data_IF_924151770066
#
_entry.id   IF_924151770066
#
_cell.length_a   1.000
_cell.length_b   1.000
_cell.length_c   1.000
_cell.angle_alpha   90.00
_cell.angle_beta   90.00
_cell.angle_gamma   90.00
#
_symmetry.space_group_name_H-M   'P 1'
#
loop_
_entity.id
_entity.type
_entity.pdbx_description
1 polymer ?
#
# COMPACT_ATOMS: atom_id res chain seq x y z
N UNK A 1 -13.06 4.34 6.21
CA UNK A 1 -12.53 3.95 7.19
C UNK A 1 -13.22 2.22 7.30
N UNK A 2 -12.45 1.07 7.84
CA UNK A 2 -12.63 -0.03 8.13
C UNK A 2 -11.86 -0.22 9.53
N UNK A 3 -12.82 -0.93 10.67
CA UNK A 3 -12.44 -1.04 11.82
C UNK A 3 -13.30 -2.19 12.59
N UNK A 4 -12.69 -2.44 13.88
CA UNK A 4 -13.05 -4.08 14.67
C UNK A 4 -13.45 -3.71 15.70
N UNK A 5 -13.56 -2.50 16.32
CA UNK A 5 -14.05 -1.47 17.42
C UNK A 5 -13.80 -0.42 17.38
N UNK A 6 -14.03 0.49 18.46
CA UNK A 6 -13.96 1.90 19.18
C UNK A 6 -13.09 2.30 19.89
N UNK A 7 -12.51 1.11 20.71
CA UNK A 7 -11.24 1.52 21.46
C UNK A 7 -10.21 1.56 21.00
N UNK A 8 -9.24 2.48 21.84
CA UNK A 8 -7.80 2.91 21.61
C UNK A 8 -6.80 1.80 20.70
N UNK A 9 -7.29 0.50 21.40
CA UNK A 9 -6.08 0.01 21.07
C UNK A 9 -6.91 -1.44 19.77
N UNK A 10 -7.66 -0.92 19.23
CA UNK A 10 -8.48 -1.18 18.34
C UNK A 10 -7.72 -1.27 16.91
N UNK A 11 -8.08 -2.28 16.12
CA UNK A 11 -7.70 -2.43 14.48
C UNK A 11 -8.09 -1.49 13.68
N UNK A 12 -8.03 -0.94 13.38
CA UNK A 12 -8.81 0.10 11.77
C UNK A 12 -7.59 0.40 11.25
N UNK A 13 -7.86 0.66 9.87
CA UNK A 13 -7.61 1.17 8.34
C UNK A 13 -8.38 2.41 7.58
N UNK A 14 -7.67 2.59 6.83
CA UNK A 14 -8.17 3.63 5.85
C UNK A 14 -7.73 3.18 4.36
N UNK A 15 -8.92 2.77 3.66
CA UNK A 15 -8.14 2.65 2.19
C UNK A 15 -9.14 3.82 1.61
N UNK A 16 -8.42 4.36 0.50
CA UNK A 16 -8.61 5.83 -0.06
C UNK A 16 -8.77 5.37 -1.45
N UNK A 17 -10.05 5.38 -1.90
CA UNK A 17 -10.36 5.04 -3.07
C UNK A 17 -11.40 6.54 -4.20
N UNK A 18 -11.27 7.37 -3.14
CA UNK A 18 -11.97 8.51 -3.54
C UNK A 18 -11.41 8.76 -4.86
N UNK A 19 -12.66 10.20 -5.18
CA UNK A 19 -11.97 10.84 -6.33
C UNK A 19 -10.70 11.88 -5.93
N UNK A 20 -10.02 12.17 -7.43
CA UNK A 20 -8.84 13.41 -6.67
C UNK A 20 -9.72 14.69 -7.03
N UNK A 21 -9.13 15.35 -5.49
CA UNK A 21 -9.82 16.83 -5.18
C UNK A 21 -9.44 17.65 -6.10
N UNK A 22 -9.98 18.56 -5.55
CA UNK A 22 -9.17 20.20 -5.86
C UNK A 22 -8.13 21.23 -4.81
N UNK A 23 -6.79 20.88 -5.07
CA UNK A 23 -6.30 21.50 -4.27
C UNK A 23 -5.37 20.51 -2.75
N UNK A 24 -4.80 20.71 -2.51
CA UNK A 24 -3.61 20.16 -1.40
C UNK A 24 -4.51 18.49 -1.56
N UNK A 25 -4.61 17.79 -2.55
CA UNK A 25 -4.59 16.58 -3.18
C UNK A 25 -3.38 16.12 -3.21
N UNK A 26 -3.03 14.56 -2.98
CA UNK A 26 -1.70 13.78 -3.55
C UNK A 26 -2.25 12.81 -4.07
N UNK A 27 -1.33 12.36 -4.71
CA UNK A 27 -1.33 11.55 -5.97
C UNK A 27 -1.36 9.95 -5.31
N UNK A 28 -2.30 9.85 -4.66
CA UNK A 28 -2.17 8.59 -3.31
C UNK A 28 -3.50 7.30 -3.49
N UNK A 29 -4.56 7.50 -4.47
CA UNK A 29 -5.48 6.49 -5.14
C UNK A 29 -4.97 4.97 -4.82
N UNK A 30 -5.89 4.59 -4.10
CA UNK A 30 -6.13 3.15 -3.56
C UNK A 30 -4.86 3.38 -2.48
N UNK A 31 -4.24 4.01 -1.71
CA UNK A 31 -3.63 4.27 -0.66
C UNK A 31 -4.30 3.54 0.58
N UNK A 32 -3.52 2.94 1.45
CA UNK A 32 -3.98 1.95 2.55
C UNK A 32 -3.17 2.67 3.75
N UNK A 33 -3.65 2.98 4.72
CA UNK A 33 -3.39 3.35 6.22
C UNK A 33 -3.55 2.03 7.58
N UNK A 34 -2.73 1.74 7.82
CA UNK A 34 -3.05 0.59 9.33
C UNK A 34 -2.73 0.95 10.67
N UNK A 35 -3.30 0.90 11.20
CA UNK A 35 -3.05 1.02 12.59
C UNK A 35 -3.65 -0.09 13.63
N UNK A 36 -3.17 -0.73 14.47
CA UNK A 36 -3.26 -1.78 15.24
C UNK A 36 -2.83 -1.86 16.70
N UNK A 37 -3.42 -2.32 17.78
CA UNK A 37 -2.73 -2.50 19.06
C UNK A 37 -1.92 -1.34 19.58
N UNK A 38 -2.60 -0.23 19.59
CA UNK A 38 -2.07 1.07 19.82
C UNK A 38 -1.67 2.13 19.26
N UNK A 39 -1.08 1.67 17.87
CA UNK A 39 0.40 2.20 17.01
C UNK A 39 -0.41 2.26 15.34
N UNK A 40 0.53 3.40 14.69
CA UNK A 40 0.47 3.53 13.47
C UNK A 40 1.58 2.43 12.79
N UNK A 41 1.27 1.59 12.34
CA UNK A 41 1.68 0.29 11.61
C UNK A 41 2.13 0.81 9.60
N UNK A 42 1.37 0.79 9.13
CA UNK A 42 1.62 1.15 7.74
C UNK A 42 0.39 3.02 7.84
N UNK A 43 1.33 3.80 7.46
CA UNK A 43 1.39 5.43 7.34
C UNK A 43 1.28 5.96 5.88
N UNK A 44 0.23 6.86 5.92
CA UNK A 44 0.68 8.19 5.29
C UNK A 44 1.75 8.71 5.76
N UNK A 45 2.70 9.76 4.38
CA UNK A 45 3.75 10.08 4.60
C UNK A 45 3.52 11.21 5.11
N UNK A 46 1.91 12.24 4.96
CA UNK A 46 1.82 13.47 5.17
C UNK A 46 2.19 14.49 4.06
N UNK A 47 2.18 15.74 4.36
CA UNK A 47 1.99 16.70 3.53
C UNK A 47 3.75 17.57 3.34
N UNK A 48 4.23 17.46 4.33
CA UNK A 48 5.80 18.12 4.70
C UNK A 48 5.80 19.67 4.71
N UNK A 49 5.73 19.99 3.35
CA UNK A 49 6.00 21.81 2.98
C UNK A 49 4.39 21.45 1.28
N UNK A 50 4.85 23.00 1.65
CA UNK A 50 3.86 23.65 0.40
C UNK A 50 4.48 24.25 -0.38
N UNK A 51 6.27 24.19 -0.52
CA UNK A 51 6.92 24.78 -1.39
C UNK A 51 8.23 23.61 -1.85
N UNK A 52 8.25 24.18 -2.97
CA UNK A 52 8.74 23.12 -3.91
C UNK A 52 9.38 24.02 -4.99
N UNK A 53 10.23 23.21 -6.10
CA UNK A 53 10.67 23.97 -7.12
C UNK A 53 10.17 23.05 -8.16
N UNK A 54 9.94 22.13 -8.00
CA UNK A 54 9.55 20.80 -9.57
C UNK A 54 8.73 19.67 -8.37
N UNK A 55 7.36 20.41 -8.39
CA UNK A 55 6.49 19.24 -7.55
C UNK A 55 5.95 17.50 -8.55
N UNK A 56 6.83 17.79 -9.34
CA UNK A 56 6.62 16.14 -10.25
C UNK A 56 7.76 15.87 -10.49
N UNK A 57 8.89 15.98 -9.54
CA UNK A 57 10.32 15.21 -9.46
C UNK A 57 10.32 14.12 -8.07
N UNK A 58 10.85 13.11 -7.81
CA UNK A 58 10.65 12.64 -6.82
C UNK A 58 12.42 12.76 -6.31
N UNK A 59 12.72 14.15 -6.34
CA UNK A 59 14.14 14.73 -6.22
C UNK A 59 13.60 16.07 -5.07
N UNK A 60 12.41 16.31 -5.61
CA UNK A 60 12.33 17.62 -4.79
C UNK A 60 10.87 17.07 -3.31
N UNK A 61 11.17 18.11 -2.48
CA UNK A 61 10.50 17.29 -1.16
C UNK A 61 9.18 17.28 -1.65
N UNK A 62 8.47 18.74 -1.89
CA UNK A 62 7.19 18.62 -2.61
C UNK A 62 6.61 17.92 -3.44
N UNK A 63 7.17 17.53 -4.45
CA UNK A 63 7.17 16.30 -5.08
C UNK A 63 6.91 14.82 -4.35
N UNK A 64 7.79 14.36 -3.92
CA UNK A 64 8.11 13.45 -3.12
C UNK A 64 6.66 13.16 -2.06
N UNK A 65 6.52 14.06 -1.30
CA UNK A 65 5.74 13.61 -0.21
C UNK A 65 4.29 14.29 -0.79
N UNK A 66 4.04 14.86 -2.04
CA UNK A 66 2.58 15.36 -3.00
C UNK A 66 2.31 13.89 -3.61
N UNK A 67 3.24 13.15 -4.65
CA UNK A 67 2.97 12.25 -5.32
C UNK A 67 3.50 10.90 -4.77
N UNK A 68 2.39 9.79 -5.90
CA UNK A 68 2.68 8.19 -5.75
C UNK A 68 4.36 7.78 -4.47
N UNK A 69 5.04 8.53 -4.60
CA UNK A 69 6.85 8.04 -4.09
C UNK A 69 6.44 7.55 -2.30
N UNK A 70 6.02 8.51 -2.17
CA UNK A 70 5.41 8.64 -0.48
C UNK A 70 4.12 7.87 -0.02
N UNK A 71 3.67 7.18 -0.73
CA UNK A 71 2.20 6.42 -0.62
C UNK A 71 2.37 5.02 -0.60
N UNK A 72 1.25 4.25 -0.15
CA UNK A 72 1.22 3.09 -0.03
C UNK A 72 0.09 2.62 -1.77
N UNK A 73 0.68 2.51 -2.30
CA UNK A 73 0.74 2.54 -4.00
C UNK A 73 1.32 1.67 -4.82
N UNK A 74 0.98 1.34 -6.34
CA UNK A 74 1.89 0.63 -7.02
C UNK A 74 2.40 1.80 -8.09
N UNK A 75 3.59 2.08 -8.32
CA UNK A 75 4.27 2.92 -9.37
C UNK A 75 4.72 1.85 -10.66
N UNK A 76 4.72 2.79 -11.66
CA UNK A 76 4.91 1.74 -12.66
C UNK A 76 6.20 2.81 -13.33
N UNK A 77 7.07 1.89 -13.76
CA UNK A 77 8.46 2.33 -14.06
C UNK A 77 8.97 3.40 -13.00
N UNK A 78 8.82 3.63 -11.93
CA UNK A 78 9.08 4.86 -11.02
C UNK A 78 8.28 5.68 -11.04
N UNK A 79 7.51 6.11 -11.96
CA UNK A 79 6.42 7.00 -12.18
C UNK A 79 4.93 7.22 -11.52
N UNK A 80 4.83 8.32 -10.91
CA UNK A 80 3.31 8.68 -10.25
C UNK A 80 2.41 8.66 -10.49
N UNK A 81 1.39 8.29 -10.39
CA UNK A 81 0.21 8.32 -10.85
C UNK A 81 -0.21 9.59 -11.62
N UNK A 82 -0.98 9.73 -12.39
CA UNK A 82 -1.43 11.30 -13.08
C UNK A 82 -2.59 11.60 -12.28
N UNK A 83 -2.53 13.31 -11.87
CA UNK A 83 -3.29 14.25 -11.99
C UNK A 83 -4.80 14.20 -12.53
N UNK A 84 -5.79 13.81 -12.14
CA UNK A 84 -6.91 13.30 -12.93
C UNK A 84 -8.24 13.51 -11.96
N UNK A 85 -8.87 14.56 -12.19
CA UNK A 85 -10.51 15.03 -11.33
C UNK A 85 -10.89 14.19 -11.96
N UNK A 86 -11.56 13.00 -11.01
CA UNK A 86 -12.26 11.56 -11.29
C UNK A 86 -14.00 12.27 -10.38
N UNK A 87 -15.13 11.99 -10.90
CA UNK A 87 -16.30 11.78 -10.60
C UNK A 87 -16.21 10.29 -9.67
N UNK A 88 -16.59 10.56 -8.06
CA UNK A 88 -16.60 9.46 -7.39
C UNK A 88 -17.70 8.39 -8.14
N UNK A 89 -16.85 7.04 -7.86
CA UNK A 89 -17.48 5.57 -8.51
C UNK A 89 -19.50 5.68 -7.38
N UNK A 90 -20.01 5.41 -8.28
CA UNK A 90 -21.46 4.90 -7.15
C UNK A 90 -20.87 4.27 -5.69
N UNK A 91 -20.93 4.94 -4.34
CA UNK A 91 -20.55 4.19 -3.34
C UNK A 91 -20.98 2.81 -3.20
N UNK A 92 -22.49 2.66 -3.81
CA UNK A 92 -22.98 1.69 -3.15
C UNK A 92 -22.76 0.29 -3.37
N UNK A 93 -22.01 0.19 -5.26
CA UNK A 93 -21.77 -1.15 -5.94
C UNK A 93 -20.25 -0.99 -5.06
N UNK A 94 -19.44 -0.62 -4.78
CA UNK A 94 -17.82 -0.61 -4.63
C UNK A 94 -17.70 -0.84 -3.17
N UNK A 95 -18.77 -1.41 -2.39
CA UNK A 95 -17.93 -1.23 -1.05
C UNK A 95 -19.12 -2.20 0.02
N UNK A 96 -18.67 -2.96 1.06
CA UNK A 96 -19.83 -3.81 1.64
C UNK A 96 -19.16 -3.85 3.10
N UNK A 97 -20.25 -3.49 4.29
CA UNK A 97 -19.59 -3.44 5.91
C UNK A 97 -20.38 -4.48 6.25
N UNK A 98 -20.18 -5.87 6.69
CA UNK A 98 -20.90 -6.79 7.63
C UNK A 98 -19.69 -6.78 8.83
N UNK A 99 -20.60 -7.78 10.00
CA UNK A 99 -19.83 -8.38 11.43
C UNK A 99 -18.78 -9.14 11.30
N UNK A 100 -18.35 -9.74 10.02
CA UNK A 100 -17.19 -10.41 9.74
C UNK A 100 -16.20 -10.07 8.60
N UNK A 101 -16.63 -9.08 7.95
CA UNK A 101 -15.80 -8.72 7.16
C UNK A 101 -15.66 -6.86 6.61
N UNK A 102 -15.07 -6.48 6.02
CA UNK A 102 -15.56 -5.41 5.27
C UNK A 102 -14.62 -5.47 3.78
N UNK A 103 -15.38 -4.98 2.99
CA UNK A 103 -14.89 -5.03 1.62
C UNK A 103 -14.66 -3.59 0.99
N UNK A 104 -14.08 -3.21 0.00
CA UNK A 104 -14.31 -1.99 -0.96
C UNK A 104 -13.11 -2.53 -2.23
N UNK A 105 -13.78 -1.91 -2.91
CA UNK A 105 -13.01 -2.04 -4.24
C UNK A 105 -12.69 -0.70 -5.14
N UNK A 106 -11.39 0.01 -5.47
CA UNK A 106 -11.04 1.02 -6.26
C UNK A 106 -10.48 0.56 -7.47
N UNK A 107 -10.65 1.63 -8.07
CA UNK A 107 -10.27 1.71 -9.66
C UNK A 107 -9.21 3.13 -9.60
N UNK A 108 -8.25 2.86 -10.31
CA UNK A 108 -7.21 4.12 -10.78
C UNK A 108 -7.16 3.64 -12.19
N UNK A 109 -7.01 4.50 -13.71
CA UNK A 109 -7.32 4.08 -14.43
C UNK A 109 -6.69 5.58 -15.26
N UNK A 110 -5.70 6.60 -14.60
CA UNK A 110 -5.19 7.46 -15.41
C UNK A 110 -3.66 7.63 -15.64
N UNK A 111 -3.27 6.25 -15.48
CA UNK A 111 -2.08 6.11 -16.03
C UNK A 111 -0.99 6.68 -14.87
N UNK A 112 0.57 6.58 -15.52
CA UNK A 112 1.53 6.77 -14.78
C UNK A 112 2.63 7.73 -15.33
N UNK A 113 2.37 9.40 -15.80
CA UNK A 113 3.14 10.08 -16.25
C UNK A 113 2.44 9.33 -18.31
N UNK A 114 3.83 8.94 -18.58
CA UNK A 114 3.86 8.74 -20.44
C UNK A 114 3.09 6.85 -20.00
N UNK A 115 2.48 6.56 -19.05
CA UNK A 115 1.97 4.99 -18.87
C UNK A 115 0.97 4.93 -18.55
N UNK A 116 -0.16 4.53 -19.81
CA UNK A 116 -1.34 4.44 -19.92
C UNK A 116 -1.38 2.86 -18.94
N UNK A 117 -2.84 2.50 -17.82
CA UNK A 117 -2.80 1.77 -17.59
C UNK A 117 -3.75 1.64 -17.08
N UNK A 118 -4.46 0.64 -16.09
CA UNK A 118 -5.37 0.38 -15.03
C UNK A 118 -4.81 -0.49 -13.84
N UNK A 119 -5.29 0.13 -12.96
CA UNK A 119 -4.82 -0.37 -11.52
C UNK A 119 -6.13 -0.76 -10.94
N UNK A 120 -6.58 -1.95 -10.39
CA UNK A 120 -7.51 -2.13 -9.23
C UNK A 120 -7.06 -2.88 -8.10
N UNK A 121 -7.36 -2.18 -6.92
CA UNK A 121 -7.42 -2.72 -5.50
C UNK A 121 -8.52 -3.16 -5.02
N UNK A 122 -8.32 -4.47 -4.33
CA UNK A 122 -9.59 -4.95 -3.62
C UNK A 122 -9.02 -5.20 -2.48
N UNK A 123 -10.11 -3.94 -1.06
CA UNK A 123 -9.78 -3.93 0.21
C UNK A 123 -10.68 -4.95 0.91
N UNK A 124 -9.86 -6.44 1.57
CA UNK A 124 -10.72 -7.18 2.53
C UNK A 124 -10.18 -6.78 4.28
N UNK A 125 -10.84 -6.45 4.94
CA UNK A 125 -10.70 -6.44 6.20
C UNK A 125 -11.68 -7.76 6.91
N UNK A 126 -10.79 -8.58 7.07
CA UNK A 126 -11.37 -10.13 8.32
C UNK A 126 -11.46 -9.87 9.57
N UNK A 127 -12.68 -8.96 10.19
CA UNK A 127 -12.77 -9.07 11.21
C UNK A 127 -11.55 -9.63 12.20
N UNK A 128 -11.00 -8.84 13.51
CA UNK A 128 -9.99 -9.80 13.82
C UNK A 128 -8.75 -10.56 13.58
N UNK A 129 -8.46 -10.57 11.96
CA UNK A 129 -8.07 -11.39 12.23
C UNK A 129 -6.55 -10.86 11.08
N UNK A 130 -7.08 -10.41 9.99
CA UNK A 130 -6.29 -10.18 8.80
C UNK A 130 -6.70 -9.04 8.08
N UNK A 131 -6.11 -8.62 6.80
CA UNK A 131 -6.56 -7.71 5.88
C UNK A 131 -5.73 -8.80 4.81
N UNK A 132 -6.63 -8.43 3.11
CA UNK A 132 -6.39 -9.12 2.45
C UNK A 132 -6.41 -7.78 1.01
N UNK A 133 -5.48 -7.52 1.06
CA UNK A 133 -5.38 -6.67 -0.25
C UNK A 133 -5.23 -7.41 -2.01
N UNK A 134 -6.05 -6.77 -2.87
CA UNK A 134 -5.73 -7.69 -3.94
C UNK A 134 -5.76 -6.83 -4.88
N UNK A 135 -4.61 -7.03 -5.80
CA UNK A 135 -3.97 -6.10 -6.85
C UNK A 135 -4.33 -6.53 -8.26
N UNK A 136 -4.40 -5.88 -9.11
CA UNK A 136 -4.97 -6.13 -11.00
C UNK A 136 -4.33 -4.99 -11.05
N UNK A 137 -3.40 -5.35 -12.33
CA UNK A 137 -2.51 -4.05 -13.42
C UNK A 137 -2.92 -4.89 -14.73
N UNK A 138 -3.32 -3.87 -15.77
CA UNK A 138 -3.74 -4.08 -17.15
C UNK A 138 -2.62 -2.88 -17.44
N UNK A 139 -1.81 -2.94 -18.25
CA UNK A 139 -0.80 -1.76 -18.78
C UNK A 139 -0.98 -2.10 -20.12
N UNK A 140 -0.63 -0.64 -20.91
CA UNK A 140 -0.61 -1.09 -22.22
C UNK A 140 0.38 -1.87 -22.82
N UNK A 141 2.02 -1.38 -22.16
CA UNK A 141 2.89 -2.24 -22.58
C UNK A 141 3.93 -2.46 -21.39
N UNK A 142 4.34 -3.64 -21.89
CA UNK A 142 5.30 -4.38 -20.30
C UNK A 142 6.29 -3.16 -19.57
N UNK A 143 6.02 -3.04 -18.44
CA UNK A 143 6.99 -2.09 -17.70
C UNK A 143 7.27 -2.88 -16.38
N UNK A 144 8.31 -2.01 -15.60
CA UNK A 144 8.43 -2.55 -14.37
C UNK A 144 7.49 -2.00 -13.34
N UNK A 145 6.69 -2.37 -12.13
CA UNK A 145 5.81 -2.20 -11.05
C UNK A 145 6.62 -1.97 -10.15
N UNK A 146 6.31 -0.84 -8.92
CA UNK A 146 6.87 -1.22 -7.78
C UNK A 146 5.72 -1.06 -6.74
N UNK A 147 5.35 -2.21 -6.11
CA UNK A 147 4.02 -1.87 -4.83
C UNK A 147 5.10 -1.70 -3.33
N UNK A 148 4.80 -0.38 -2.97
CA UNK A 148 5.16 0.37 -1.81
C UNK A 148 4.75 0.26 -0.93
N UNK A 149 5.33 0.03 0.64
CA UNK A 149 4.33 0.06 1.80
C UNK A 149 5.53 0.77 3.30
N UNK A 150 4.87 1.89 2.96
CA UNK A 150 5.15 2.52 4.25
C UNK A 150 5.03 2.51 5.53
N UNK A 151 6.35 2.39 6.45
CA UNK A 151 6.32 1.98 7.94
C UNK A 151 6.22 3.15 8.81
N UNK A 152 5.38 3.41 9.77
CA UNK A 152 5.58 4.33 10.86
C UNK A 152 7.48 4.55 11.13
N UNK A 153 7.71 5.64 11.76
CA UNK A 153 8.92 5.83 11.52
C UNK A 153 9.62 5.03 13.21
N UNK A 154 9.02 4.54 13.73
CA UNK A 154 9.40 4.13 14.91
C UNK A 154 9.44 2.07 15.07
N UNK A 155 9.03 1.37 13.53
CA UNK A 155 9.06 0.77 13.05
C UNK A 155 10.53 0.34 12.89
N UNK A 156 10.91 -1.33 13.47
CA UNK A 156 11.88 -1.63 13.08
C UNK A 156 11.91 -2.64 12.09
N UNK A 157 11.96 -2.85 10.59
CA UNK A 157 11.43 -3.53 9.80
C UNK A 157 12.59 -4.32 9.46
N UNK A 158 12.18 -5.72 9.11
CA UNK A 158 12.85 -6.77 8.49
C UNK A 158 12.13 -7.47 7.51
N UNK A 159 13.16 -8.47 6.56
CA UNK A 159 12.24 -9.48 5.55
C UNK A 159 13.05 -11.16 5.81
N UNK A 160 12.21 -11.72 5.36
CA UNK A 160 12.33 -13.11 5.30
C UNK A 160 12.93 -13.83 3.83
N UNK A 161 13.50 -14.53 4.06
CA UNK A 161 14.06 -15.38 2.68
C UNK A 161 12.66 -15.21 1.36
N UNK A 162 11.55 -15.66 2.09
CA UNK A 162 10.30 -15.43 1.06
C UNK A 162 9.38 -14.62 1.34
N UNK A 163 10.29 -13.33 1.12
CA UNK A 163 10.03 -11.61 0.80
C UNK A 163 8.91 -11.26 1.51
N UNK A 164 8.36 -11.84 2.94
CA UNK A 164 7.85 -11.57 3.73
C UNK A 164 8.69 -9.80 4.31
N UNK A 165 7.47 -9.05 4.80
CA UNK A 165 8.64 -7.98 5.81
C UNK A 165 7.62 -8.06 7.25
N UNK A 166 8.02 -7.87 7.99
CA UNK A 166 7.40 -7.86 9.23
C UNK A 166 8.35 -6.98 10.01
N UNK A 167 7.84 -6.51 11.13
CA UNK A 167 8.48 -5.72 12.43
C UNK A 167 7.70 -6.40 13.83
N UNK A 168 9.51 -6.81 14.38
CA UNK A 168 9.40 -7.36 15.55
C UNK A 168 9.49 -5.94 16.90
N UNK A 169 8.82 -5.39 17.14
CA UNK A 169 9.31 -4.67 17.72
C UNK A 169 8.68 -4.42 19.57
N UNK A 170 9.56 -4.85 20.43
CA UNK A 170 9.21 -5.36 21.72
C UNK A 170 8.45 -4.63 22.58
N UNK A 171 7.18 -4.94 22.89
CA UNK A 171 6.16 -3.72 23.47
C UNK A 171 5.14 -3.43 22.87
N UNK A 172 5.03 -3.68 21.49
CA UNK A 172 4.52 -2.54 20.76
C UNK A 172 3.89 -3.49 19.85
N UNK A 173 3.12 -3.09 19.19
CA UNK A 173 1.96 -3.33 17.95
C UNK A 173 2.99 -3.92 16.94
N UNK A 174 2.98 -5.01 15.99
CA UNK A 174 3.58 -5.62 15.20
C UNK A 174 2.75 -5.92 14.22
N UNK A 175 3.63 -5.92 12.68
CA UNK A 175 3.01 -5.96 11.16
C UNK A 175 3.77 -7.03 10.27
N UNK A 176 2.92 -7.99 9.99
CA UNK A 176 3.53 -8.77 8.39
C UNK A 176 2.82 -8.29 7.48
N UNK A 177 3.85 -8.25 6.64
CA UNK A 177 3.13 -8.25 4.63
C UNK A 177 4.00 -9.40 4.42
N UNK A 178 2.63 -10.06 4.20
CA UNK A 178 3.13 -11.78 2.84
C UNK A 178 2.44 -11.52 1.58
N UNK A 179 3.47 -12.03 0.86
CA UNK A 179 3.19 -11.45 -0.80
C UNK A 179 2.69 -13.20 -1.34
N UNK A 180 1.01 -12.99 -1.87
CA UNK A 180 0.65 -13.78 -2.06
C UNK A 180 0.93 -13.58 -3.55
N UNK A 181 1.58 -14.39 -4.58
CA UNK A 181 2.12 -14.58 -5.90
C UNK A 181 1.74 -16.01 -6.30
N UNK A 182 1.48 -15.56 -7.70
CA UNK A 182 0.99 -17.38 -8.27
C UNK A 182 2.49 -17.34 -8.70
N UNK A 183 3.16 -16.68 -9.74
CA UNK A 183 4.61 -17.07 -10.32
C UNK A 183 5.59 -15.68 -9.11
N UNK A 184 6.02 -16.03 -8.01
CA UNK A 184 6.62 -15.37 -7.33
C UNK A 184 8.36 -15.09 -7.94
N UNK A 185 9.29 -15.76 -9.35
CA UNK A 185 10.16 -15.86 -9.93
C UNK A 185 10.98 -14.59 -10.32
N UNK A 186 10.25 -13.47 -10.33
CA UNK A 186 10.66 -11.96 -10.99
C UNK A 186 9.75 -11.13 -9.98
N UNK A 187 9.90 -11.61 -8.65
CA UNK A 187 9.45 -10.20 -7.46
C UNK A 187 10.86 -10.39 -6.58
N UNK A 188 11.02 -9.59 -6.29
CA UNK A 188 12.20 -9.08 -5.11
C UNK A 188 11.40 -8.27 -4.03
N UNK A 189 12.08 -8.20 -3.12
CA UNK A 189 11.77 -7.21 -1.63
C UNK A 189 12.85 -5.88 -1.45
N UNK A 190 13.01 -4.82 -1.31
CA UNK A 190 14.08 -3.85 -0.59
C UNK A 190 13.51 -3.22 0.53
N UNK A 191 14.22 -3.10 1.81
CA UNK A 191 13.75 -2.14 2.66
C UNK A 191 14.64 -0.84 2.68
N UNK A 192 13.82 0.24 2.34
CA UNK A 192 14.92 1.29 2.47
C UNK A 192 14.30 2.36 3.17
N UNK A 193 15.74 3.00 3.90
CA UNK A 193 14.94 4.08 4.88
C UNK A 193 15.85 5.37 4.59
N UNK A 194 15.49 6.60 4.53
CA UNK A 194 16.25 8.04 4.97
C UNK A 194 16.72 8.07 3.48
N UNK A 195 16.34 7.58 2.10
CA UNK A 195 17.27 7.36 1.13
C UNK A 195 17.04 8.90 0.23
N UNK A 196 18.21 9.43 -0.25
CA UNK A 196 18.30 10.63 -1.21
C UNK A 196 18.67 10.18 -2.32
N UNK A 197 19.41 9.42 -2.35
CA UNK A 197 20.12 8.82 -4.24
C UNK A 197 19.80 7.70 -4.51
N UNK A 198 19.57 7.41 -5.71
CA UNK A 198 19.26 8.40 -6.49
C UNK A 198 17.79 9.30 -6.60
N UNK A 199 16.80 8.64 -5.37
CA UNK A 199 15.72 9.84 -5.23
C UNK A 199 15.39 9.51 -4.11
N UNK A 200 14.60 10.47 -4.02
CA UNK A 200 13.70 10.44 -2.17
C UNK A 200 12.83 9.12 -1.96
N UNK A 201 13.08 8.20 -0.91
CA UNK A 201 12.69 7.63 -0.44
C UNK A 201 12.69 7.14 1.09
N UNK A 202 11.60 6.40 1.65
CA UNK A 202 11.45 6.46 2.91
C UNK A 202 11.40 7.52 4.03
N UNK A 203 10.67 8.46 3.77
CA UNK A 203 10.50 9.94 4.35
C UNK A 203 9.15 9.77 4.79
N UNK A 204 9.01 10.49 6.13
CA UNK A 204 7.62 10.66 6.69
C UNK A 204 7.69 12.35 7.19
N UNK A 205 6.35 12.47 7.38
CA UNK A 205 6.07 14.22 7.72
C UNK A 205 5.32 14.05 8.78
N UNK A 206 5.24 13.90 10.12
CA UNK A 206 3.94 14.34 10.69
C UNK A 206 3.77 15.69 11.15
N UNK A 207 4.69 16.65 10.89
CA UNK A 207 4.43 18.59 11.22
C UNK A 207 5.22 19.19 9.94
N UNK A 208 4.30 20.05 9.24
CA UNK A 208 5.04 20.86 8.29
C UNK A 208 6.48 21.45 8.34
N UNK A 209 7.20 20.86 7.77
CA UNK A 209 8.82 21.05 7.35
C UNK A 209 9.52 20.60 8.35
N UNK A 210 9.10 19.53 8.99
CA UNK A 210 9.82 18.31 9.63
C UNK A 210 9.51 17.44 8.88
N UNK A 211 10.84 16.80 8.91
CA UNK A 211 10.84 15.50 8.23
C UNK A 211 11.50 14.24 8.63
N UNK A 212 11.27 13.10 8.86
CA UNK A 212 12.01 12.56 9.00
C UNK A 212 12.29 10.48 8.37
N UNK A 213 13.24 10.07 8.66
CA UNK A 213 13.25 8.75 8.38
C UNK A 213 12.35 7.52 8.86
N UNK A 214 11.58 6.95 7.88
CA UNK A 214 10.42 6.08 7.69
C UNK A 214 10.97 5.03 6.78
N UNK A 215 10.52 3.19 7.34
CA UNK A 215 11.70 2.22 6.40
C UNK A 215 9.90 2.13 5.39
N UNK A 216 10.45 1.88 3.91
CA UNK A 216 9.53 1.68 2.75
C UNK A 216 10.08 0.53 2.51
N UNK A 217 8.95 -1.11 2.19
CA UNK A 217 9.11 -2.21 1.67
C UNK A 217 9.18 -1.45 0.31
N UNK A 218 9.90 -1.98 -0.52
CA UNK A 218 9.75 -1.66 -2.11
C UNK A 218 9.30 -3.39 -2.74
N UNK A 219 8.61 -3.57 -3.70
CA UNK A 219 8.08 -4.93 -3.82
C UNK A 219 7.94 -4.43 -5.57
N UNK A 220 9.56 -5.06 -6.42
CA UNK A 220 9.72 -5.17 -7.54
C UNK A 220 9.02 -6.07 -8.21
N UNK A 221 8.57 -6.07 -9.38
CA UNK A 221 8.77 -6.78 -10.73
C UNK A 221 8.77 -6.07 -11.65
N UNK A 222 9.58 -7.10 -12.59
CA UNK A 222 10.33 -6.48 -14.25
C UNK A 222 8.74 -6.94 -14.73
N UNK A 223 8.63 -6.48 -16.31
CA UNK A 223 8.00 -6.80 -17.66
C UNK A 223 6.60 -7.84 -17.11
N UNK A 224 6.05 -6.69 -16.56
CA UNK A 224 4.97 -6.48 -16.26
C UNK A 224 3.71 -5.88 -16.98
N UNK A 225 3.02 -6.60 -18.18
CA UNK A 225 2.24 -5.96 -18.62
C UNK A 225 0.43 -6.21 -17.76
N UNK A 226 0.37 -7.33 -17.29
CA UNK A 226 -0.93 -8.10 -16.95
C UNK A 226 -0.37 -8.68 -15.42
N UNK A 227 -1.04 -8.03 -14.55
CA UNK A 227 -0.82 -9.22 -13.44
C UNK A 227 -1.82 -9.29 -12.46
N UNK A 228 -2.40 -10.34 -11.37
CA UNK A 228 -3.27 -9.96 -10.38
C UNK A 228 -2.40 -10.59 -9.33
N UNK A 229 -1.92 -10.04 -8.17
CA UNK A 229 -1.52 -10.82 -6.82
C UNK A 229 -1.95 -9.97 -5.70
N UNK A 230 -1.59 -10.38 -4.77
CA UNK A 230 -2.48 -9.98 -3.16
C UNK A 230 -1.14 -9.76 -2.27
N UNK A 231 -1.48 -9.08 -1.27
CA UNK A 231 -1.30 -9.18 0.18
C UNK A 231 -2.06 -9.81 1.60
N UNK A 232 -1.15 -10.73 1.75
CA UNK A 232 -1.87 -10.76 3.41
C UNK A 232 -0.62 -9.90 4.47
N UNK A 233 -2.42 -9.55 5.46
CA UNK A 233 -1.70 -8.34 5.87
C UNK A 233 -2.32 -8.68 7.43
N UNK A 234 -1.34 -9.15 8.26
CA UNK A 234 -1.37 -10.07 9.72
C UNK A 234 -0.85 -8.84 11.23
N UNK A 235 -1.04 -8.71 11.83
CA UNK A 235 -0.41 -7.94 13.44
C UNK A 235 -1.04 -8.46 14.50
N UNK A 236 -0.14 -8.07 15.15
CA UNK A 236 -0.37 -8.60 17.18
C UNK A 236 0.66 -7.53 17.68
N UNK A 237 0.40 -7.92 19.03
CA UNK A 237 1.60 -7.48 19.87
C UNK A 237 2.73 -7.79 20.19
N UNK A 238 2.70 -9.27 19.89
CA UNK A 238 4.12 -9.97 19.36
C UNK A 238 4.19 -10.20 18.56
N UNK A 239 4.67 -11.36 17.67
CA UNK A 239 4.81 -11.80 16.28
C UNK A 239 3.69 -11.83 15.66
N UNK A 240 3.66 -11.29 14.71
CA UNK A 240 2.42 -11.57 13.79
C UNK A 240 1.82 -12.97 13.41
N UNK A 241 0.69 -13.13 13.60
CA UNK A 241 0.55 -14.86 12.98
C UNK A 241 1.05 -14.89 11.37
N UNK A 242 1.12 -16.57 11.35
CA UNK A 242 1.85 -16.58 9.52
C UNK A 242 0.54 -17.48 9.10
N UNK A 243 0.08 -17.06 8.01
CA UNK A 243 -1.34 -17.83 7.33
C UNK A 243 -0.10 -18.24 6.01
N UNK A 244 -0.60 -19.94 5.75
CA UNK A 244 -0.42 -20.10 4.22
C UNK A 244 -1.69 -19.42 3.52
N UNK A 245 -0.74 -18.90 2.64
CA UNK A 245 -1.81 -18.32 1.57
C UNK A 245 -1.24 -18.53 0.14
N UNK A 246 -2.39 -18.67 -0.72
CA UNK A 246 -1.92 -19.07 -2.12
C UNK A 246 -3.17 -18.54 -3.42
N UNK A 247 -2.92 -18.29 -4.62
CA UNK A 247 -3.72 -17.89 -5.57
C UNK A 247 -4.55 -18.96 -6.56
N UNK A 248 -5.35 -19.76 -5.93
CA UNK A 248 -6.09 -21.00 -6.32
C UNK A 248 -6.37 -20.93 -8.24
N UNK A 249 -7.04 -19.31 -8.42
CA UNK A 249 -7.59 -19.53 -9.78
C UNK A 249 -6.93 -18.02 -9.35
N UNK A 250 -6.57 -17.15 -11.19
CA UNK A 250 -6.90 -16.06 -11.91
C UNK A 250 -7.10 -16.36 -12.90
N UNK A 251 -8.36 -15.61 -13.58
CA UNK A 251 -8.92 -14.94 -14.77
C UNK A 251 -9.76 -14.14 -15.03
N UNK A 252 -9.48 -13.09 -16.02
CA UNK A 252 -10.14 -11.77 -15.97
C UNK A 252 -10.36 -10.82 -15.04
N UNK A 253 -10.89 -10.91 -14.65
CA UNK A 253 -11.42 -9.79 -12.95
C UNK A 253 -11.73 -10.94 -12.34
N UNK A 254 -11.66 -12.01 -11.75
CA UNK A 254 -11.71 -12.98 -10.76
C UNK A 254 -10.27 -13.41 -10.17
N UNK A 255 -10.28 -13.50 -9.22
CA UNK A 255 -9.05 -14.06 -8.38
C UNK A 255 -9.63 -15.08 -7.12
N UNK A 256 -9.25 -16.07 -6.88
CA UNK A 256 -9.59 -17.17 -5.98
C UNK A 256 -8.26 -17.15 -5.10
N UNK A 257 -8.42 -16.55 -3.77
CA UNK A 257 -7.38 -16.68 -2.56
C UNK A 257 -7.74 -17.78 -1.80
N UNK A 258 -6.67 -18.63 -1.52
CA UNK A 258 -7.01 -19.37 -0.41
C UNK A 258 -6.10 -19.22 0.81
N UNK A 259 -6.48 -18.81 2.12
CA UNK A 259 -6.24 -18.63 3.53
C UNK A 259 -6.25 -19.83 4.24
N UNK A 260 -5.07 -20.50 4.63
CA UNK A 260 -5.42 -21.66 5.70
C UNK A 260 -4.72 -20.99 6.85
N UNK A 261 -5.22 -21.65 8.01
CA UNK A 261 -4.60 -21.09 9.53
C UNK A 261 -3.93 -22.43 9.64
N UNK A 262 -2.30 -22.25 10.24
CA UNK A 262 -1.14 -23.08 10.40
C UNK A 262 -1.36 -23.55 11.93
N UNK A 263 -2.84 -22.88 12.66
CA UNK A 263 -2.38 -23.32 14.31
C UNK A 263 -3.39 -24.40 14.30
#
# INVERSE_FOLDING_TARGET
VSRDGWDAGTRWSVFDAGPHGIGHQHNDKLHISIFAHGRDLLTDAGKFTYRGINDRSPRDWRGYFKRSWSHNVILVNHKSQNDEINVATEPLTDWKITDLYDFALGTFDKGWDEHEGRHQRAFFNIKDKFWLICDRMELQESSNIQALWHFHPECTVSKTQDEHVFTTDIGKGNIRIAPVIMDSSGWTVGVVKGQTDPYYQGWYSAKTNRKEPNPCAVYEAADVKTAQFAWLITTDKGEPPVYKAEIVYSEGENLKVRIVDNQ
#
